data_IF_457980351981
#
_entry.id   IF_457980351981
#
_cell.length_a   1.000
_cell.length_b   1.000
_cell.length_c   1.000
_cell.angle_alpha   90.00
_cell.angle_beta   90.00
_cell.angle_gamma   90.00
#
_symmetry.space_group_name_H-M   'P 1'
#
loop_
_entity.id
_entity.type
_entity.pdbx_description
1 polymer ?
#
# COMPACT_ATOMS: atom_id res chain seq x y z
N UNK A 1 -7.43 31.75 -40.31
CA UNK A 1 -5.91 30.99 -41.22
C UNK A 1 -4.64 31.48 -39.86
N UNK A 2 -4.72 31.49 -38.89
CA UNK A 2 -3.85 32.04 -37.95
C UNK A 2 -3.59 31.17 -37.12
N UNK A 3 -3.24 29.50 -37.20
CA UNK A 3 -2.95 28.96 -35.85
C UNK A 3 -1.50 28.56 -36.03
N UNK A 4 -0.54 29.17 -35.16
CA UNK A 4 0.89 28.36 -35.07
C UNK A 4 0.93 27.12 -35.04
N UNK A 5 1.41 26.78 -35.64
CA UNK A 5 1.96 24.93 -35.38
C UNK A 5 2.45 24.84 -34.08
N UNK A 6 1.72 23.70 -33.52
CA UNK A 6 1.48 23.03 -31.76
C UNK A 6 3.07 22.06 -32.32
N UNK A 7 3.92 22.35 -31.12
CA UNK A 7 5.24 21.11 -31.15
C UNK A 7 4.86 20.71 -29.84
N UNK A 8 5.58 19.46 -29.52
CA UNK A 8 5.42 18.73 -28.62
C UNK A 8 6.73 17.83 -28.40
N UNK A 9 7.08 17.65 -27.25
CA UNK A 9 8.46 16.70 -27.30
C UNK A 9 8.32 16.80 -25.88
N UNK A 10 7.81 15.29 -25.32
CA UNK A 10 7.78 14.75 -24.36
C UNK A 10 8.58 13.15 -23.89
N UNK A 11 9.27 12.94 -22.99
CA UNK A 11 9.47 11.45 -22.79
C UNK A 11 8.81 10.88 -21.42
N UNK A 12 8.35 9.95 -21.58
CA UNK A 12 7.47 9.57 -20.00
C UNK A 12 8.14 7.74 -20.01
N UNK A 13 8.10 7.76 -18.53
CA UNK A 13 8.76 6.61 -17.96
C UNK A 13 7.28 6.14 -17.22
N UNK A 14 6.41 5.65 -17.40
CA UNK A 14 4.86 5.40 -16.55
C UNK A 14 5.11 4.53 -15.26
N UNK A 15 5.91 3.27 -15.78
CA UNK A 15 5.97 1.95 -14.72
C UNK A 15 7.57 1.72 -14.38
N UNK A 16 8.13 2.40 -13.50
CA UNK A 16 9.36 2.23 -12.53
C UNK A 16 8.73 1.72 -11.64
N UNK A 17 9.44 0.44 -11.15
CA UNK A 17 8.99 0.10 -9.72
C UNK A 17 9.48 -1.20 -9.24
N UNK A 18 10.33 -1.05 -8.39
CA UNK A 18 11.33 -2.13 -7.28
C UNK A 18 10.95 -2.22 -5.84
N UNK A 19 11.62 -3.10 -5.90
CA UNK A 19 11.88 -3.41 -3.95
C UNK A 19 12.67 -3.37 -3.59
N UNK A 20 12.80 -2.59 -2.45
CA UNK A 20 13.38 -1.42 -1.57
C UNK A 20 14.40 -2.69 -0.44
N UNK A 21 13.41 -3.71 0.38
CA UNK A 21 13.54 -5.05 1.31
C UNK A 21 12.59 -5.49 -0.17
N UNK A 22 12.58 -7.16 1.24
CA UNK A 22 11.24 -8.04 0.71
C UNK A 22 10.43 -7.44 0.80
N UNK A 23 9.95 -7.08 1.84
CA UNK A 23 8.38 -5.91 2.46
C UNK A 23 8.10 -4.50 1.97
N UNK A 24 9.35 -3.87 1.30
CA UNK A 24 9.06 -2.82 0.93
C UNK A 24 8.84 -2.77 -0.65
N UNK A 25 7.94 -1.66 -1.27
CA UNK A 25 7.75 -1.50 -2.30
C UNK A 25 7.66 -0.05 -2.96
N UNK A 26 8.61 0.24 -4.26
CA UNK A 26 9.06 1.59 -4.36
C UNK A 26 8.27 1.83 -6.00
N UNK A 27 7.53 2.78 -6.29
CA UNK A 27 6.97 2.67 -7.67
C UNK A 27 6.83 4.49 -8.20
N UNK A 28 7.24 4.56 -9.55
CA UNK A 28 7.30 5.92 -9.46
C UNK A 28 7.08 5.87 -11.35
N UNK A 29 6.23 7.02 -11.41
CA UNK A 29 5.53 7.79 -12.63
C UNK A 29 6.42 8.86 -12.95
N UNK A 30 7.22 8.99 -13.94
CA UNK A 30 8.05 10.20 -14.27
C UNK A 30 7.85 10.84 -15.55
N UNK A 31 8.01 12.07 -15.89
CA UNK A 31 8.21 12.23 -17.24
C UNK A 31 9.09 13.81 -17.84
N UNK A 32 9.56 13.98 -18.77
CA UNK A 32 10.59 15.49 -18.81
C UNK A 32 10.02 16.11 -20.34
N UNK A 33 9.53 17.33 -20.33
CA UNK A 33 9.21 17.72 -21.59
C UNK A 33 10.50 18.68 -21.84
N UNK A 34 10.64 18.22 -23.34
CA UNK A 34 11.82 18.95 -23.77
C UNK A 34 11.93 20.49 -24.67
N UNK A 35 10.78 20.87 -24.38
CA UNK A 35 10.32 22.10 -25.13
C UNK A 35 9.95 23.29 -23.82
N UNK A 36 9.55 23.17 -22.97
CA UNK A 36 9.39 23.58 -21.51
C UNK A 36 10.23 23.14 -20.81
N UNK A 37 11.64 22.42 -21.03
CA UNK A 37 12.99 22.00 -20.61
C UNK A 37 12.46 22.02 -18.52
N UNK A 38 11.07 20.71 -18.28
CA UNK A 38 11.00 20.97 -17.24
C UNK A 38 10.72 19.27 -16.96
N UNK A 39 10.51 19.16 -15.48
CA UNK A 39 9.73 17.85 -14.97
C UNK A 39 7.95 17.97 -15.16
N UNK A 40 7.97 16.50 -16.00
CA UNK A 40 6.29 16.64 -15.53
C UNK A 40 5.67 16.22 -14.42
N UNK A 41 4.52 16.72 -14.27
CA UNK A 41 3.93 15.97 -12.94
C UNK A 41 4.17 14.37 -12.45
N UNK A 42 5.14 14.05 -11.67
CA UNK A 42 5.59 13.08 -11.86
C UNK A 42 5.26 12.22 -10.03
N UNK A 43 4.67 11.11 -9.83
CA UNK A 43 4.34 10.40 -8.79
C UNK A 43 5.05 9.52 -8.58
N UNK A 44 5.02 9.53 -6.99
CA UNK A 44 6.32 8.75 -5.97
C UNK A 44 5.20 7.70 -5.41
N UNK A 45 5.13 6.47 -4.81
CA UNK A 45 4.50 5.55 -4.11
C UNK A 45 5.28 4.96 -3.52
N UNK A 46 5.25 4.56 -2.30
CA UNK A 46 6.17 3.76 -1.70
C UNK A 46 5.30 2.91 -0.47
N UNK A 47 5.34 1.53 -0.89
CA UNK A 47 4.13 0.66 -0.10
C UNK A 47 4.62 -0.51 1.03
N UNK A 48 4.05 -0.82 2.39
CA UNK A 48 4.97 -1.50 3.23
C UNK A 48 4.29 -2.91 3.80
N UNK A 49 4.79 -4.02 3.69
CA UNK A 49 3.80 -4.84 4.23
C UNK A 49 4.31 -4.72 5.73
N UNK A 50 3.41 -4.75 6.41
CA UNK A 50 3.50 -4.91 8.26
C UNK A 50 3.33 -6.06 8.91
N UNK A 51 2.95 -7.19 8.03
CA UNK A 51 2.37 -8.41 8.61
C UNK A 51 0.95 -8.48 8.50
N UNK A 52 -0.10 -7.71 9.33
CA UNK A 52 -0.90 -7.60 9.22
C UNK A 52 -1.92 -6.19 8.86
N UNK A 53 -0.59 -5.49 9.09
CA UNK A 53 -1.53 -3.64 8.44
C UNK A 53 -0.60 -3.65 7.27
N UNK A 54 -0.91 -3.09 6.03
CA UNK A 54 -0.54 -2.65 4.84
C UNK A 54 -0.46 -0.87 5.01
N UNK A 55 0.71 -0.54 4.68
CA UNK A 55 1.11 1.05 4.56
C UNK A 55 1.07 1.76 3.25
N UNK A 56 0.35 2.30 2.84
CA UNK A 56 0.78 2.98 1.32
C UNK A 56 0.76 4.60 1.61
N UNK A 57 1.70 4.99 0.83
CA UNK A 57 2.14 6.09 0.99
C UNK A 57 2.19 6.93 -0.84
N UNK A 58 1.96 7.55 -1.08
CA UNK A 58 1.70 8.00 -2.42
C UNK A 58 2.11 9.77 -2.48
N UNK A 59 2.54 10.37 -3.57
CA UNK A 59 3.03 11.46 -3.09
C UNK A 59 3.23 11.93 -4.72
N UNK A 60 2.44 13.79 -5.20
CA UNK A 60 2.62 14.19 -6.46
C UNK A 60 3.44 15.50 -6.07
N UNK A 61 4.96 15.97 -5.94
CA UNK A 61 5.25 17.29 -5.26
C UNK A 61 5.39 18.40 -6.60
N UNK A 62 5.22 18.05 -7.40
CA UNK A 62 5.46 19.10 -8.68
C UNK A 62 4.38 19.11 -9.51
N UNK A 63 4.18 19.92 -10.42
CA UNK A 63 2.86 20.46 -10.96
C UNK A 63 1.56 21.15 -10.40
N UNK A 64 0.42 20.62 -11.07
CA UNK A 64 -0.53 21.58 -10.70
C UNK A 64 -1.49 20.75 -9.51
N UNK A 65 -1.47 19.72 -9.78
CA UNK A 65 -1.74 18.64 -8.97
C UNK A 65 -1.33 18.17 -7.95
N UNK A 66 -0.47 18.82 -6.88
CA UNK A 66 0.25 18.54 -5.77
C UNK A 66 -0.47 18.00 -4.76
N UNK A 67 -0.07 16.62 -3.95
CA UNK A 67 -0.55 15.85 -2.99
C UNK A 67 0.48 15.15 -2.60
N UNK A 68 -0.26 14.92 -1.27
CA UNK A 68 0.25 13.75 -0.61
C UNK A 68 -0.80 13.14 0.14
N UNK A 69 -0.70 11.09 0.24
CA UNK A 69 -1.51 10.23 0.64
C UNK A 69 -0.52 9.26 1.78
N UNK A 70 -1.57 9.25 2.52
CA UNK A 70 -0.67 8.10 3.78
C UNK A 70 -2.32 7.77 3.94
N UNK A 71 -2.41 6.13 4.04
CA UNK A 71 -3.05 5.41 4.51
C UNK A 71 -2.70 4.08 5.24
N UNK A 72 -3.13 3.66 6.04
CA UNK A 72 -2.78 2.85 7.14
C UNK A 72 -3.75 1.49 7.20
N UNK A 73 -4.28 -0.08 6.75
CA UNK A 73 -4.98 -0.55 6.73
C UNK A 73 -4.96 -1.39 7.26
N UNK A 74 -5.81 -2.44 8.11
CA UNK A 74 -5.53 -3.57 8.73
C UNK A 74 -6.35 -5.07 7.63
N UNK A 75 -5.55 -5.74 7.54
CA UNK A 75 -6.11 -6.78 6.94
C UNK A 75 -6.55 -8.26 8.44
N UNK A 76 -7.86 -8.02 8.70
CA UNK A 76 -8.70 -8.47 9.39
C UNK A 76 -8.03 -10.45 9.09
N UNK A 77 -8.05 -11.07 8.09
CA UNK A 77 -7.26 -12.70 7.73
C UNK A 77 -6.02 -12.30 8.29
N UNK A 78 -5.05 -11.58 8.25
CA UNK A 78 -3.56 -11.35 8.83
C UNK A 78 -3.45 -11.14 10.27
N UNK A 79 -4.54 -10.76 11.18
CA UNK A 79 -4.32 -10.31 12.42
C UNK A 79 -5.03 -11.81 12.79
N UNK A 80 -5.47 -12.67 12.51
CA UNK A 80 -6.06 -14.14 13.04
C UNK A 80 -4.61 -15.11 12.62
N UNK A 81 -3.86 -15.08 11.98
CA UNK A 81 -2.42 -15.94 12.07
C UNK A 81 -1.55 -15.18 13.28
N UNK A 82 -1.72 -13.45 13.22
CA UNK A 82 -0.76 -13.20 14.28
C UNK A 82 -1.05 -13.64 15.54
N UNK A 83 -2.52 -13.41 15.73
CA UNK A 83 -2.84 -14.41 17.08
C UNK A 83 -2.59 -16.13 17.26
N UNK A 84 -2.57 -16.56 16.63
CA UNK A 84 -2.24 -18.03 16.20
C UNK A 84 -0.87 -18.61 16.64
N UNK A 85 0.25 -17.55 16.21
CA UNK A 85 1.81 -17.21 16.13
C UNK A 85 2.28 -16.70 17.59
N UNK A 86 1.49 -15.92 18.62
CA UNK A 86 1.55 -15.72 20.02
C UNK A 86 1.30 -16.87 20.76
N UNK A 87 2.53 -17.51 21.13
CA UNK A 87 2.09 -18.79 22.00
C UNK A 87 1.57 -18.35 23.78
N UNK A 88 1.47 -16.94 24.00
CA UNK A 88 1.15 -16.35 24.99
C UNK A 88 -0.23 -16.24 25.02
N UNK A 89 -1.11 -16.81 24.11
CA UNK A 89 -2.42 -16.33 24.00
C UNK A 89 -3.63 -17.68 23.67
N UNK A 90 -2.25 -19.29 24.05
CA UNK A 90 -3.31 -20.38 23.87
C UNK A 90 -3.86 -20.67 25.53
N UNK A 91 -3.64 -19.58 26.32
CA UNK A 91 -4.33 -19.96 27.78
C UNK A 91 -5.50 -18.53 27.82
N UNK A 92 -6.01 -18.43 27.05
CA UNK A 92 -6.96 -17.47 26.55
C UNK A 92 -8.14 -18.42 25.98
N UNK A 93 -7.99 -19.36 25.24
CA UNK A 93 -8.92 -20.22 24.40
C UNK A 93 -9.40 -21.45 25.73
N UNK A 94 -8.62 -21.71 26.77
CA UNK A 94 -8.97 -22.78 27.58
C UNK A 94 -10.17 -22.60 28.31
N UNK A 95 -11.00 -21.58 28.69
CA UNK A 95 -12.38 -21.43 29.53
C UNK A 95 -13.24 -20.82 28.28
N UNK A 96 -13.79 -22.42 28.19
CA UNK A 96 -15.11 -22.75 27.56
C UNK A 96 -15.23 -24.21 27.53
N UNK A 97 -14.98 -24.39 29.19
CA UNK A 97 -15.55 -25.72 29.08
C UNK A 97 -16.94 -26.05 28.31
N UNK A 98 -17.04 -26.93 27.92
CA UNK A 98 -18.40 -27.55 27.59
C UNK A 98 -19.15 -28.19 28.64
N UNK A 99 -19.73 -27.52 29.87
CA UNK A 99 -20.69 -28.50 30.51
C UNK A 99 -21.71 -29.38 29.88
N UNK A 100 -21.11 -30.49 29.71
CA UNK A 100 -21.66 -31.44 29.60
C UNK A 100 -22.54 -31.67 30.21
N UNK A 101 -24.08 -32.02 29.87
CA UNK A 101 -25.14 -32.67 30.32
C UNK A 101 -25.06 -33.60 30.71
N UNK A 102 -24.53 -34.35 32.05
CA UNK A 102 -24.97 -35.83 31.76
C UNK A 102 -26.25 -36.12 32.15
N UNK A 103 -26.71 -37.04 31.28
CA UNK A 103 -27.66 -37.48 31.26
C UNK A 103 -27.98 -38.49 32.31
N UNK A 104 -28.31 -38.68 33.64
CA UNK A 104 -28.56 -39.67 34.68
C UNK A 104 -29.96 -40.30 34.21
N UNK A 105 -29.58 -41.33 33.80
CA UNK A 105 -31.31 -42.33 33.91
C UNK A 105 -31.11 -43.49 34.65
N UNK A 106 -32.05 -43.57 35.43
CA UNK A 106 -32.61 -44.64 36.32
C UNK A 106 -32.26 -45.72 36.03
#
# INVERSE_FOLDING_TARGET
>A
FNESPTKSATLNANNISFRLTPKWRFTTRIGYDFIEKELTPSQFGLTRNLECWNLDFQINPFGENQYYFFRLTLNSAQVQSLFQKLPILKNLERSSTSTGRGYDRF
#
